data_IF_570142412937
#
_entry.id   IF_570142412937
#
_cell.length_a   1.000
_cell.length_b   1.000
_cell.length_c   1.000
_cell.angle_alpha   90.00
_cell.angle_beta   90.00
_cell.angle_gamma   90.00
#
_symmetry.space_group_name_H-M   'P 1'
#
loop_
_entity.id
_entity.type
_entity.pdbx_description
1 polymer ?
#
# COMPACT_ATOMS: atom_id res chain seq x y z
N UNK A 1 -5.57 39.60 55.72
CA UNK A 1 -4.92 38.92 54.97
C UNK A 1 -5.22 37.28 54.76
N UNK A 2 -6.12 36.13 55.44
CA UNK A 2 -6.51 35.29 54.85
C UNK A 2 -7.22 34.93 53.19
N UNK A 3 -8.32 36.28 52.89
CA UNK A 3 -8.81 36.39 51.57
C UNK A 3 -8.14 36.91 50.62
N UNK A 4 -6.90 37.10 50.78
CA UNK A 4 -6.07 36.93 49.81
C UNK A 4 -5.02 36.19 49.15
N UNK A 5 -4.95 35.02 50.51
CA UNK A 5 -4.73 33.94 50.10
C UNK A 5 -5.08 32.85 48.89
N UNK A 6 -6.51 32.94 49.14
CA UNK A 6 -7.50 32.14 48.85
C UNK A 6 -7.54 32.70 47.15
N UNK A 7 -7.37 33.64 46.90
CA UNK A 7 -7.79 34.05 45.84
C UNK A 7 -6.59 33.69 44.60
N UNK A 8 -5.20 34.22 45.31
CA UNK A 8 -4.10 33.31 44.65
C UNK A 8 -3.85 32.18 44.72
N UNK A 9 -4.33 31.12 45.05
CA UNK A 9 -4.38 29.77 45.05
C UNK A 9 -5.33 29.95 43.59
N UNK A 10 -6.77 30.41 43.86
CA UNK A 10 -7.32 29.81 42.63
C UNK A 10 -6.72 29.80 41.61
N UNK A 11 -6.12 31.49 41.45
CA UNK A 11 -5.77 31.85 40.09
C UNK A 11 -4.87 31.04 39.39
N UNK A 12 -3.91 30.80 40.64
CA UNK A 12 -2.76 29.36 40.09
C UNK A 12 -3.47 28.42 39.07
N UNK A 13 -4.38 27.34 40.02
CA UNK A 13 -4.65 26.47 39.42
C UNK A 13 -5.77 26.45 38.47
N UNK A 14 -6.07 28.25 37.72
CA UNK A 14 -6.79 27.48 36.74
C UNK A 14 -6.03 28.15 36.02
N UNK A 15 -4.72 28.60 35.81
CA UNK A 15 -3.63 29.06 35.17
C UNK A 15 -3.00 27.49 34.31
N UNK A 16 -2.96 26.76 35.11
CA UNK A 16 -2.30 25.26 34.93
C UNK A 16 -3.28 24.25 33.92
N UNK A 17 -4.39 24.33 34.61
CA UNK A 17 -5.80 23.68 33.87
C UNK A 17 -5.74 24.15 32.29
N UNK A 18 -5.58 25.44 31.97
CA UNK A 18 -5.85 26.19 30.64
C UNK A 18 -4.16 25.76 29.69
N UNK A 19 -3.60 25.51 30.52
CA UNK A 19 -2.03 25.46 29.62
C UNK A 19 -1.90 23.94 28.93
N UNK A 20 -2.44 22.56 29.90
CA UNK A 20 -2.53 21.50 29.41
C UNK A 20 -3.75 21.44 28.36
N UNK A 21 -4.74 21.91 28.28
CA UNK A 21 -5.61 22.16 27.21
C UNK A 21 -5.16 22.15 26.54
N UNK A 22 -4.53 23.59 26.04
CA UNK A 22 -3.61 24.05 24.84
C UNK A 22 -2.65 22.95 24.43
N UNK A 23 -1.85 22.28 25.49
CA UNK A 23 -0.81 21.62 24.73
C UNK A 23 -1.38 20.02 24.34
N UNK A 24 -2.34 19.74 24.64
CA UNK A 24 -2.94 18.17 24.47
C UNK A 24 -4.09 19.10 22.79
N UNK A 25 -3.99 19.80 22.62
CA UNK A 25 -4.83 20.46 21.49
C UNK A 25 -3.90 20.51 20.12
N UNK A 26 -2.94 20.67 20.96
CA UNK A 26 -1.65 21.49 19.83
C UNK A 26 -1.08 19.58 19.16
N UNK A 27 -0.83 18.75 20.13
CA UNK A 27 -0.16 17.45 20.23
C UNK A 27 -1.24 16.67 18.96
N UNK A 28 -2.65 17.07 18.87
CA UNK A 28 -3.58 16.40 18.78
C UNK A 28 -3.69 16.79 17.16
N UNK A 29 -3.18 18.24 16.65
CA UNK A 29 -3.50 18.97 15.42
C UNK A 29 -2.09 18.54 14.95
N UNK A 30 -0.83 18.67 15.83
CA UNK A 30 0.53 17.79 14.94
C UNK A 30 0.40 16.24 14.34
N UNK A 31 -0.54 15.58 14.95
CA UNK A 31 -0.92 13.95 14.50
C UNK A 31 -1.88 14.00 13.99
N UNK A 32 -2.69 14.86 13.91
CA UNK A 32 -3.46 15.02 12.53
C UNK A 32 -3.09 15.67 11.01
N UNK A 33 -2.21 16.67 11.72
CA UNK A 33 -1.37 17.07 10.13
C UNK A 33 -0.57 15.89 9.22
N UNK A 34 0.52 15.18 10.44
CA UNK A 34 1.30 14.08 10.21
C UNK A 34 0.45 12.79 8.98
N UNK A 35 -0.73 12.64 9.77
CA UNK A 35 -1.41 11.66 8.62
C UNK A 35 -1.92 12.14 7.39
N UNK A 36 -2.47 13.21 6.99
CA UNK A 36 -2.65 14.41 6.16
C UNK A 36 -1.83 13.59 4.93
N UNK A 37 -0.67 14.11 4.88
CA UNK A 37 0.26 14.29 4.36
C UNK A 37 0.55 12.83 3.65
N UNK A 38 0.51 11.57 4.19
CA UNK A 38 0.25 10.32 3.97
C UNK A 38 -1.11 9.85 3.03
N UNK A 39 -1.73 10.22 2.82
CA UNK A 39 -2.81 10.21 2.43
C UNK A 39 -2.82 10.26 0.57
N UNK A 40 -2.09 11.82 0.76
CA UNK A 40 -1.90 12.53 -1.01
C UNK A 40 -0.83 11.55 -1.57
N UNK A 41 -0.04 10.51 -0.68
CA UNK A 41 0.89 9.64 -2.02
C UNK A 41 0.32 8.30 -2.15
N UNK A 42 -0.45 8.79 -2.45
CA UNK A 42 -1.78 7.72 -2.63
C UNK A 42 -0.74 7.01 -4.51
N UNK A 43 0.23 6.22 -4.62
CA UNK A 43 0.75 5.51 -6.20
C UNK A 43 -0.57 4.88 -6.98
N UNK A 44 -0.52 5.42 -7.99
CA UNK A 44 -1.40 4.58 -8.90
C UNK A 44 -0.78 3.01 -9.01
N UNK A 45 -1.68 2.42 -8.47
CA UNK A 45 -1.90 0.70 -8.45
C UNK A 45 -1.21 0.15 -9.45
N UNK A 46 -0.39 -0.09 -10.11
CA UNK A 46 -0.25 -0.80 -11.29
C UNK A 46 -0.72 -2.41 -11.24
N UNK A 47 -1.78 -2.85 -11.47
CA UNK A 47 -2.29 -4.06 -11.80
C UNK A 47 -1.39 -5.03 -11.89
N UNK A 48 -0.44 -6.04 -11.00
CA UNK A 48 0.44 -6.63 -11.48
C UNK A 48 -0.35 -8.14 -11.55
N UNK A 49 0.14 -8.86 -12.75
CA UNK A 49 -0.47 -10.17 -12.70
C UNK A 49 0.03 -11.07 -12.76
N UNK A 50 1.31 -11.43 -12.16
CA UNK A 50 2.15 -12.15 -11.64
C UNK A 50 3.18 -11.85 -10.88
N UNK A 51 3.73 -12.73 -10.31
CA UNK A 51 5.27 -12.21 -10.13
C UNK A 51 6.35 -13.36 -10.70
N UNK A 52 7.13 -13.12 -10.61
CA UNK A 52 8.15 -14.17 -11.32
C UNK A 52 9.57 -13.99 -10.60
N UNK A 53 10.27 -15.58 -9.94
CA UNK A 53 11.73 -15.22 -9.69
C UNK A 53 12.82 -14.66 -10.37
N UNK A 54 13.82 -13.91 -9.85
CA UNK A 54 14.60 -13.64 -10.58
C UNK A 54 16.15 -14.77 -11.11
N UNK A 55 16.51 -14.56 -12.65
CA UNK A 55 17.31 -15.72 -12.91
C UNK A 55 16.56 -17.20 -12.64
N UNK A 56 15.38 -17.73 -12.80
CA UNK A 56 14.98 -18.03 -13.52
C UNK A 56 14.32 -17.89 -14.82
N UNK A 57 14.11 -19.05 -15.75
CA UNK A 57 13.58 -19.50 -16.49
C UNK A 57 11.89 -18.93 -17.05
N UNK A 58 11.46 -18.18 -17.52
CA UNK A 58 9.92 -17.52 -17.68
C UNK A 58 9.33 -17.74 -18.83
N UNK A 59 8.04 -18.64 -18.27
CA UNK A 59 7.07 -18.87 -19.83
C UNK A 59 5.96 -18.22 -19.43
N UNK A 60 6.15 -17.17 -20.46
CA UNK A 60 4.55 -16.04 -20.70
C UNK A 60 3.72 -16.60 -21.14
N UNK A 61 2.16 -17.29 -21.27
CA UNK A 61 1.14 -17.76 -21.83
C UNK A 61 0.00 -16.98 -21.72
N UNK A 62 -0.47 -16.34 -22.99
CA UNK A 62 -1.45 -15.56 -23.02
C UNK A 62 -2.64 -15.96 -23.85
N UNK A 63 -3.88 -15.93 -23.52
CA UNK A 63 -4.92 -16.12 -24.01
C UNK A 63 -5.19 -15.14 -25.51
N UNK A 64 -5.16 -15.51 -26.42
CA UNK A 64 -5.19 -15.14 -27.85
C UNK A 64 -6.69 -14.42 -28.15
N UNK A 65 -7.32 -13.26 -27.68
CA UNK A 65 -8.64 -12.38 -28.12
C UNK A 65 -7.69 -11.41 -28.89
N UNK A 66 -9.00 -11.58 -30.08
CA UNK A 66 -9.01 -9.98 -30.85
C UNK A 66 -10.58 -9.65 -31.12
N UNK A 67 -11.13 -8.81 -30.73
CA UNK A 67 -12.36 -8.23 -30.64
C UNK A 67 -13.64 -9.01 -29.52
N UNK A 68 -12.92 -9.78 -28.99
CA UNK A 68 -13.63 -9.96 -28.07
C UNK A 68 -13.94 -11.87 -28.27
N UNK A 69 -13.45 -12.38 -29.61
CA UNK A 69 -13.28 -13.91 -30.01
C UNK A 69 -11.80 -13.95 -30.08
N UNK A 70 -11.91 -15.59 -29.35
CA UNK A 70 -10.94 -16.28 -29.48
C UNK A 70 -10.03 -16.75 -30.52
N UNK A 71 -8.78 -16.24 -30.45
CA UNK A 71 -8.31 -16.58 -31.81
C UNK A 71 -8.01 -18.10 -32.43
N UNK A 72 -7.87 -18.18 -33.85
CA UNK A 72 -7.81 -19.50 -34.19
C UNK A 72 -6.19 -19.36 -34.95
N UNK A 73 -5.46 -20.90 -35.32
CA UNK A 73 -4.39 -20.89 -35.95
C UNK A 73 -3.93 -19.55 -36.89
N UNK A 74 -4.90 -18.84 -37.11
CA UNK A 74 -4.58 -17.67 -38.50
C UNK A 74 -3.94 -16.78 -38.10
N UNK A 75 -4.09 -16.25 -36.68
CA UNK A 75 -3.57 -15.35 -36.08
C UNK A 75 -2.04 -15.37 -35.47
N UNK A 76 -1.45 -14.46 -35.52
CA UNK A 76 0.02 -14.53 -35.25
C UNK A 76 0.25 -13.50 -34.58
N UNK A 77 0.90 -13.71 -33.07
CA UNK A 77 1.41 -12.65 -31.72
C UNK A 77 2.39 -12.63 -31.53
N UNK A 78 3.00 -11.11 -31.61
CA UNK A 78 3.75 -11.38 -31.14
C UNK A 78 4.28 -10.52 -29.86
N UNK A 79 5.26 -10.89 -28.70
CA UNK A 79 5.52 -10.36 -27.67
C UNK A 79 6.54 -8.99 -27.86
N UNK A 80 6.40 -7.76 -27.22
CA UNK A 80 7.22 -6.98 -26.57
C UNK A 80 7.41 -6.82 -25.45
N UNK A 81 8.39 -6.54 -24.56
CA UNK A 81 8.59 -6.39 -23.28
C UNK A 81 9.98 -5.07 -23.22
N UNK A 82 9.11 -4.48 -22.18
CA UNK A 82 10.00 -3.05 -21.70
C UNK A 82 10.28 -3.93 -20.49
N UNK A 83 11.90 -2.96 -20.01
CA UNK A 83 12.10 -3.44 -18.24
C UNK A 83 11.79 -2.30 -17.57
N UNK A 84 12.24 -2.47 -16.25
CA UNK A 84 11.81 -1.50 -15.46
C UNK A 84 12.41 -0.10 -15.50
N UNK A 85 13.37 0.29 -16.50
CA UNK A 85 14.33 1.32 -16.81
C UNK A 85 13.70 1.96 -17.85
N UNK A 86 12.44 0.93 -18.32
CA UNK A 86 11.59 1.42 -19.99
C UNK A 86 12.47 1.05 -21.15
N UNK A 87 13.73 0.08 -20.95
CA UNK A 87 14.49 -0.67 -21.84
C UNK A 87 13.81 -1.47 -22.78
N UNK A 88 13.82 -1.90 -23.99
CA UNK A 88 13.41 -2.93 -24.68
C UNK A 88 14.43 -3.96 -24.92
N UNK A 89 13.52 -5.43 -23.58
CA UNK A 89 14.44 -6.35 -23.69
C UNK A 89 13.50 -7.22 -24.95
N UNK A 90 12.54 -7.35 -25.20
CA UNK A 90 12.17 -8.20 -26.25
C UNK A 90 11.11 -7.11 -27.62
N UNK A 91 11.77 -6.81 -28.69
CA UNK A 91 10.51 -6.47 -30.07
C UNK A 91 10.44 -7.21 -30.72
N UNK A 92 8.95 -7.56 -30.18
CA UNK A 92 8.23 -7.98 -31.70
C UNK A 92 8.45 -9.65 -31.44
N UNK A 93 9.19 -10.34 -30.39
CA UNK A 93 9.43 -11.99 -30.27
C UNK A 93 7.85 -12.76 -30.88
N UNK A 94 8.28 -13.72 -31.93
CA UNK A 94 7.64 -14.13 -32.07
C UNK A 94 6.66 -15.81 -30.96
N UNK A 95 5.35 -15.19 -30.53
CA UNK A 95 4.85 -16.54 -29.85
C UNK A 95 4.43 -17.67 -30.21
N UNK A 96 4.90 -18.89 -29.61
CA UNK A 96 4.52 -19.88 -30.47
C UNK A 96 2.76 -20.12 -30.17
N UNK A 97 2.15 -20.66 -31.07
CA UNK A 97 0.82 -21.50 -31.33
C UNK A 97 0.30 -22.43 -30.32
N UNK A 98 -0.05 -22.46 -28.73
CA UNK A 98 -0.39 -23.67 -28.60
C UNK A 98 -1.57 -23.93 -28.02
N UNK A 99 -2.51 -23.63 -29.22
CA UNK A 99 -4.04 -23.80 -29.63
C UNK A 99 -4.56 -22.10 -29.02
N UNK A 100 -5.83 -22.62 -27.89
CA UNK A 100 -5.87 -21.37 -26.91
C UNK A 100 -5.14 -20.19 -26.58
N UNK A 101 -3.44 -21.03 -26.30
CA UNK A 101 -2.99 -19.94 -25.69
C UNK A 101 -1.40 -19.64 -26.59
N UNK A 102 -1.18 -18.51 -26.37
CA UNK A 102 0.42 -18.45 -27.11
C UNK A 102 1.32 -18.04 -25.91
N UNK A 103 2.09 -18.79 -26.36
CA UNK A 103 3.55 -19.34 -25.74
C UNK A 103 4.81 -18.30 -25.94
N UNK A 104 5.52 -17.61 -25.40
CA UNK A 104 6.73 -17.14 -24.98
C UNK A 104 7.68 -17.59 -24.20
N UNK A 105 9.00 -17.95 -24.31
CA UNK A 105 9.96 -18.59 -23.26
C UNK A 105 11.02 -17.40 -23.01
N UNK A 106 11.13 -16.72 -22.19
CA UNK A 106 12.30 -15.87 -21.38
C UNK A 106 13.08 -16.68 -20.84
N UNK A 107 14.56 -16.45 -20.84
CA UNK A 107 15.28 -16.91 -20.82
C UNK A 107 15.94 -16.21 -19.60
N UNK A 108 16.67 -16.30 -18.89
CA UNK A 108 17.11 -16.46 -17.12
C UNK A 108 17.85 -14.35 -17.63
N UNK A 109 18.66 -14.29 -18.52
CA UNK A 109 18.91 -12.97 -18.86
C UNK A 109 18.13 -12.34 -19.52
N UNK A 110 17.09 -12.57 -19.91
CA UNK A 110 15.81 -11.38 -20.00
C UNK A 110 15.16 -10.85 -19.03
N UNK A 111 15.24 -11.57 -17.89
CA UNK A 111 14.48 -11.06 -16.24
C UNK A 111 15.17 -10.34 -15.38
N UNK A 112 16.41 -10.09 -15.47
CA UNK A 112 17.53 -9.04 -15.04
C UNK A 112 17.91 -7.07 -15.32
N UNK A 113 16.68 -6.72 -14.61
CA UNK A 113 16.80 -6.58 -12.99
C UNK A 113 15.34 -6.90 -12.64
N UNK A 114 15.39 -6.64 -11.48
CA UNK A 114 13.99 -6.44 -10.25
C UNK A 114 13.48 -5.46 -10.70
N UNK A 115 11.87 -5.46 -10.60
CA UNK A 115 11.68 -4.33 -10.76
C UNK A 115 9.73 -4.83 -11.38
N UNK A 116 9.20 -3.88 -12.27
CA UNK A 116 7.54 -4.22 -12.57
C UNK A 116 8.12 -4.06 -14.03
N UNK A 117 8.14 -5.06 -15.10
CA UNK A 117 7.81 -5.22 -16.22
C UNK A 117 6.43 -4.68 -16.95
N UNK A 118 6.76 -4.12 -18.36
CA UNK A 118 5.27 -4.21 -19.53
C UNK A 118 5.83 -4.98 -20.46
N UNK A 119 4.88 -5.57 -20.46
CA UNK A 119 4.63 -6.84 -21.32
C UNK A 119 3.44 -6.06 -22.55
N UNK A 120 3.43 -6.54 -23.45
CA UNK A 120 2.61 -5.86 -24.89
C UNK A 120 2.17 -7.08 -25.74
N UNK A 121 1.45 -8.14 -26.23
CA UNK A 121 0.93 -8.79 -26.62
C UNK A 121 0.72 -8.59 -28.00
N UNK A 122 0.65 -8.07 -28.93
CA UNK A 122 0.29 -7.72 -30.36
C UNK A 122 -0.07 -9.10 -30.95
N UNK A 123 -1.62 -9.64 -31.29
CA UNK A 123 -2.06 -10.49 -32.08
C UNK A 123 -2.61 -9.76 -33.16
N UNK A 124 -2.83 -10.57 -34.53
CA UNK A 124 -2.93 -10.02 -35.85
C UNK A 124 -3.77 -11.32 -36.62
N UNK A 125 -4.24 -11.21 -37.94
CA UNK A 125 -4.15 -12.00 -39.23
C UNK A 125 -4.08 -10.71 -40.23
N UNK A 126 -4.26 -10.77 -41.42
CA UNK A 126 -4.65 -10.08 -42.54
C UNK A 126 -5.50 -8.48 -42.25
N UNK A 127 -6.92 -9.32 -41.72
CA UNK A 127 -8.02 -8.18 -41.45
C UNK A 127 -8.29 -7.78 -40.17
N UNK A 128 -7.73 -8.30 -38.79
CA UNK A 128 -8.13 -8.02 -37.55
C UNK A 128 -6.67 -8.25 -36.66
N UNK A 129 -6.95 -6.81 -35.94
CA UNK A 129 -5.90 -6.89 -34.82
C UNK A 129 -6.12 -6.62 -33.63
N UNK A 130 -5.42 -6.63 -32.79
CA UNK A 130 -5.48 -6.56 -31.45
C UNK A 130 -4.11 -6.71 -30.32
N UNK A 131 -4.40 -6.13 -29.32
CA UNK A 131 -3.24 -5.74 -28.45
C UNK A 131 -3.58 -5.66 -26.70
N UNK A 132 -2.90 -6.24 -26.36
CA UNK A 132 -2.92 -6.58 -24.65
C UNK A 132 -1.85 -5.98 -24.04
N UNK A 133 -2.05 -4.96 -23.13
CA UNK A 133 -0.56 -4.89 -22.41
C UNK A 133 -0.86 -5.26 -20.90
N UNK A 134 -0.16 -5.64 -20.74
CA UNK A 134 0.07 -5.94 -18.73
C UNK A 134 0.95 -5.97 -18.45
N UNK A 135 1.05 -6.08 -17.16
CA UNK A 135 2.54 -5.72 -16.25
C UNK A 135 2.19 -6.99 -15.23
N UNK A 136 3.68 -7.53 -14.97
CA UNK A 136 4.43 -8.28 -14.43
C UNK A 136 5.57 -8.07 -13.24
N UNK A 137 6.38 -8.32 -12.16
CA UNK A 137 7.17 -8.09 -11.38
C UNK A 137 8.24 -9.01 -11.38
N UNK A 138 9.64 -8.68 -10.99
CA UNK A 138 10.41 -10.35 -11.00
C UNK A 138 11.19 -9.75 -9.90
N UNK A 139 10.85 -10.46 -8.85
CA UNK A 139 11.27 -10.39 -6.90
C UNK A 139 12.56 -11.28 -6.92
N UNK A 140 13.49 -11.34 -5.87
CA UNK A 140 14.38 -12.01 -5.82
C UNK A 140 13.71 -13.33 -5.16
N UNK A 141 12.57 -13.86 -4.91
CA UNK A 141 12.21 -14.83 -4.55
C UNK A 141 10.69 -15.19 -5.30
N UNK A 142 10.33 -14.43 -6.67
CA UNK A 142 8.80 -14.98 -6.57
C UNK A 142 7.60 -14.59 -6.05
N UNK A 143 7.97 -13.93 -4.56
CA UNK A 143 6.86 -14.11 -4.01
C UNK A 143 6.06 -12.44 -4.42
N UNK A 144 5.12 -12.25 -3.67
CA UNK A 144 4.52 -10.61 -3.97
C UNK A 144 4.89 -10.01 -2.77
N UNK A 145 5.64 -8.63 -3.24
CA UNK A 145 6.01 -8.28 -1.92
C UNK A 145 4.86 -7.62 -1.57
N UNK A 146 5.20 -7.24 0.21
CA UNK A 146 4.24 -6.76 0.95
C UNK A 146 4.08 -5.53 -0.02
N UNK A 147 2.38 -5.36 0.03
CA UNK A 147 1.96 -4.23 -0.47
C UNK A 147 1.54 -3.21 -0.16
N UNK A 148 2.32 -2.24 -0.29
CA UNK A 148 2.28 -0.97 0.55
C UNK A 148 1.46 -0.11 1.21
N UNK A 149 0.24 -0.89 -0.26
CA UNK A 149 -1.39 0.31 0.39
C UNK A 149 -1.69 -1.10 1.31
N UNK A 150 -1.20 -2.43 1.74
CA UNK A 150 -1.95 -2.94 2.62
C UNK A 150 -0.84 -2.51 3.80
N UNK A 151 0.67 -1.95 4.12
CA UNK A 151 1.05 -1.46 5.31
C UNK A 151 0.55 0.09 5.63
N UNK A 152 0.11 0.86 4.68
CA UNK A 152 -0.78 1.81 4.83
C UNK A 152 -1.94 1.70 5.69
N UNK A 153 -2.67 0.56 5.45
CA UNK A 153 -4.04 0.32 5.93
C UNK A 153 -3.58 0.17 7.36
N UNK A 154 -2.36 -1.32 7.77
CA UNK A 154 -1.98 -1.21 9.37
C UNK A 154 -1.70 0.14 10.31
N UNK A 155 -0.59 0.99 9.06
CA UNK A 155 -0.14 2.02 9.88
C UNK A 155 -1.78 2.89 10.62
N UNK A 156 -2.00 2.97 9.02
CA UNK A 156 -3.29 4.09 9.64
C UNK A 156 -4.20 3.24 10.94
N UNK A 157 -4.72 2.06 10.99
CA UNK A 157 -5.13 1.46 12.15
C UNK A 157 -4.72 0.98 13.30
N UNK A 158 -3.62 1.05 13.68
CA UNK A 158 -2.23 1.64 14.80
C UNK A 158 -2.49 2.96 15.39
N UNK A 159 -2.38 3.98 14.59
CA UNK A 159 -2.47 5.23 14.68
C UNK A 159 -4.11 4.98 15.23
N UNK A 160 -4.83 4.94 14.61
CA UNK A 160 -6.50 5.00 15.04
C UNK A 160 -6.12 4.48 16.96
N UNK A 161 -5.40 2.97 16.99
CA UNK A 161 -5.61 2.78 17.98
C UNK A 161 -4.93 3.53 19.10
N UNK A 162 -3.77 4.48 18.84
CA UNK A 162 -3.15 5.03 19.34
C UNK A 162 -4.02 6.02 20.18
N UNK A 163 -5.03 6.67 19.50
CA UNK A 163 -5.68 8.33 19.71
C UNK A 163 -6.62 7.74 20.87
N UNK A 164 -7.78 6.39 20.53
CA UNK A 164 -8.18 5.96 20.99
C UNK A 164 -8.01 5.87 23.08
N UNK A 165 -6.69 5.17 22.94
CA UNK A 165 -6.18 4.50 24.21
C UNK A 165 -5.93 5.50 24.74
N UNK A 166 -5.28 6.79 24.16
CA UNK A 166 -5.17 8.23 24.56
C UNK A 166 -6.16 8.95 25.11
N UNK A 167 -7.36 8.76 24.04
CA UNK A 167 -8.61 9.45 24.31
C UNK A 167 -9.01 8.93 25.99
N UNK A 168 -8.84 7.50 25.78
CA UNK A 168 -9.34 6.99 27.43
C UNK A 168 -8.55 7.19 28.25
N UNK A 169 -7.41 7.25 28.26
CA UNK A 169 -6.18 7.65 29.43
C UNK A 169 -6.16 8.90 29.92
N UNK A 170 -6.93 9.49 28.82
CA UNK A 170 -7.45 11.14 29.67
C UNK A 170 -8.86 11.46 30.09
N UNK A 171 -9.93 10.55 29.59
CA UNK A 171 -10.73 10.24 30.50
C UNK A 171 -10.27 9.84 31.96
N UNK A 172 -9.86 8.70 31.45
CA UNK A 172 -9.51 8.34 33.00
C UNK A 172 -9.06 9.18 34.17
N UNK A 173 -7.89 10.26 33.73
CA UNK A 173 -7.22 10.96 34.42
C UNK A 173 -8.42 12.37 35.06
N UNK A 174 -9.63 12.58 34.12
CA UNK A 174 -10.37 13.19 34.57
C UNK A 174 -11.68 12.64 35.85
N UNK A 175 -11.48 11.37 35.89
CA UNK A 175 -12.87 10.82 36.89
C UNK A 175 -11.95 11.25 38.28
N UNK A 176 -13.17 11.36 38.82
CA UNK A 176 -12.96 11.62 40.56
C UNK A 176 -13.04 10.40 41.07
N UNK A 177 -13.52 8.84 40.73
CA UNK A 177 -13.73 7.83 41.13
C UNK A 177 -12.02 6.82 40.90
N UNK A 178 -11.76 6.64 41.60
CA UNK A 178 -10.45 5.90 41.75
C UNK A 178 -10.02 4.98 41.34
N UNK A 179 -11.45 3.75 41.35
CA UNK A 179 -11.83 2.36 40.75
C UNK A 179 -12.10 2.67 38.93
N UNK A 180 -12.62 3.94 38.78
CA UNK A 180 -12.59 4.58 37.49
C UNK A 180 -11.72 4.63 36.71
N UNK A 181 -11.13 5.17 37.48
CA UNK A 181 -9.58 5.82 36.71
C UNK A 181 -8.65 4.45 36.55
N UNK A 182 -8.62 3.64 37.60
CA UNK A 182 -7.65 2.45 37.40
C UNK A 182 -7.71 1.72 36.14
N UNK A 183 -9.33 1.33 35.67
CA UNK A 183 -10.07 0.49 34.69
C UNK A 183 -9.93 1.24 33.40
N UNK A 184 -9.34 2.48 33.51
CA UNK A 184 -9.76 3.26 32.08
C UNK A 184 -7.86 3.40 31.49
N UNK A 185 -7.12 3.44 32.78
CA UNK A 185 -5.54 3.58 32.86
C UNK A 185 -5.13 1.88 31.90
N UNK A 186 -5.66 0.72 32.97
CA UNK A 186 -5.74 -0.36 32.59
C UNK A 186 -6.06 -0.81 31.08
N UNK A 187 -7.07 -0.02 30.61
CA UNK A 187 -7.31 -0.44 29.26
C UNK A 187 -6.63 0.60 28.43
N UNK A 188 -6.35 1.40 28.46
CA UNK A 188 -5.29 2.58 27.69
C UNK A 188 -4.10 1.82 27.21
N UNK A 189 -3.21 1.01 28.30
CA UNK A 189 -2.30 0.69 28.70
C UNK A 189 -2.30 -0.58 27.58
N UNK A 190 -3.52 -1.78 27.87
CA UNK A 190 -3.28 -2.66 26.89
C UNK A 190 -3.72 -2.16 25.80
N UNK A 191 -4.27 -1.48 24.95
CA UNK A 191 -4.28 -0.77 23.85
C UNK A 191 -3.23 -0.33 23.05
N UNK A 192 -2.81 -0.03 24.01
CA UNK A 192 -1.16 0.66 23.82
C UNK A 192 0.01 -0.89 23.49
N UNK A 193 -0.52 -2.02 24.03
CA UNK A 193 0.36 -3.10 23.66
C UNK A 193 -0.05 -4.07 22.46
N UNK A 194 -1.25 -3.45 22.33
CA UNK A 194 -2.44 -4.24 20.98
C UNK A 194 -1.40 -3.57 19.82
N UNK A 195 -1.80 -2.22 19.66
CA UNK A 195 -1.19 -1.50 18.61
C UNK A 195 0.15 -1.08 18.40
#
# INVERSE_FOLDING_TARGET
>A
MFLIQENIFKMKSHKEIMTRKKLFSILMLIVLSLNLNFVLAQSEEVDIRFYHQFNTNLTISETCRVSGEVCDATYSCNLSILDPAQAQIINQGAMTDNGTYQIFNLTESQSDPNGIYSATVDCGNTTLFGSNTFFYQVTPDGSKPIDTGQSLVLIVAVSILIIIALAIGFLGFKSTNTTIMLTFLSFSILLIIFA
#
